data_IF_148456812839
#
_entry.id   IF_148456812839
#
_cell.length_a   1.000
_cell.length_b   1.000
_cell.length_c   1.000
_cell.angle_alpha   90.00
_cell.angle_beta   90.00
_cell.angle_gamma   90.00
#
_symmetry.space_group_name_H-M   'P 1'
#
loop_
_entity.id
_entity.type
_entity.pdbx_description
1 polymer ?
#
# COMPACT_ATOMS: atom_id res chain seq x y z
N UNK A 1 -4.14 16.75 24.47
CA UNK A 1 -2.81 16.14 23.87
C UNK A 1 -2.52 14.57 24.26
N UNK A 2 -2.01 13.91 25.16
CA UNK A 2 -1.99 12.21 24.78
C UNK A 2 -2.92 11.65 23.96
N UNK A 3 -4.59 11.82 24.08
CA UNK A 3 -5.53 11.07 23.57
C UNK A 3 -4.90 11.43 22.11
N UNK A 4 -5.12 12.64 21.63
CA UNK A 4 -4.76 12.66 20.32
C UNK A 4 -3.32 12.26 19.85
N UNK A 5 -2.29 12.38 20.14
CA UNK A 5 -0.93 11.40 19.69
C UNK A 5 -1.13 9.95 19.86
N UNK A 6 -1.80 9.42 20.36
CA UNK A 6 -2.50 7.75 20.59
C UNK A 6 -3.19 7.63 19.48
N UNK A 7 -4.16 8.36 19.03
CA UNK A 7 -5.11 8.17 17.90
C UNK A 7 -3.94 8.51 16.37
N UNK A 8 -2.99 9.18 16.57
CA UNK A 8 -2.34 9.17 15.11
C UNK A 8 -1.47 8.42 15.07
N UNK A 9 -0.63 7.89 16.04
CA UNK A 9 0.05 6.57 15.88
C UNK A 9 -0.67 5.20 15.64
N UNK A 10 -1.87 5.12 15.82
CA UNK A 10 -2.25 3.63 15.38
C UNK A 10 -2.74 4.21 14.09
N UNK A 11 -2.97 5.53 13.11
CA UNK A 11 -3.27 5.69 11.93
C UNK A 11 -2.09 5.41 11.54
N UNK A 12 -1.01 6.16 12.05
CA UNK A 12 0.06 6.20 11.15
C UNK A 12 0.95 4.69 11.59
N UNK A 13 0.74 3.59 12.34
CA UNK A 13 0.73 2.09 12.11
C UNK A 13 0.13 1.19 11.53
N UNK A 14 -1.58 1.63 11.48
CA UNK A 14 -2.32 1.03 10.17
C UNK A 14 -2.35 1.21 8.66
N UNK A 15 -1.94 2.73 8.57
CA UNK A 15 -1.24 2.87 6.84
C UNK A 15 0.12 2.34 6.47
N UNK A 16 0.96 2.04 7.39
CA UNK A 16 2.34 1.54 7.35
C UNK A 16 2.06 0.33 7.35
N UNK A 17 1.51 -0.70 7.93
CA UNK A 17 0.99 -2.32 7.36
C UNK A 17 -0.32 -2.01 6.10
N UNK A 18 -0.96 -1.17 5.80
CA UNK A 18 -1.97 -1.31 4.58
C UNK A 18 -0.71 -0.92 3.10
N UNK A 19 0.41 -0.24 3.78
CA UNK A 19 1.43 -0.27 2.47
C UNK A 19 1.80 -0.93 2.30
N UNK A 20 2.82 -1.99 3.06
CA UNK A 20 3.75 -2.80 3.32
C UNK A 20 2.83 -4.20 2.44
N UNK A 21 1.90 -3.95 3.07
CA UNK A 21 0.80 -5.45 2.37
C UNK A 21 0.76 -5.08 0.88
N UNK A 22 0.39 -3.84 0.70
CA UNK A 22 0.00 -3.14 -0.78
C UNK A 22 1.55 -3.93 -1.83
N UNK A 23 2.53 -3.52 -1.05
CA UNK A 23 4.01 -4.00 -1.22
C UNK A 23 4.13 -5.49 -2.17
N UNK A 24 3.72 -6.23 -0.86
CA UNK A 24 3.85 -7.52 -0.90
C UNK A 24 2.89 -8.33 -2.13
N UNK A 25 1.71 -7.67 -2.01
CA UNK A 25 0.47 -8.19 -2.64
C UNK A 25 1.22 -7.96 -4.41
N UNK A 26 1.61 -6.40 -4.70
CA UNK A 26 2.11 -6.65 -5.95
C UNK A 26 3.62 -7.45 -6.25
N UNK A 27 4.33 -7.73 -5.86
CA UNK A 27 5.56 -8.68 -5.72
C UNK A 27 4.42 -10.06 -6.05
N UNK A 28 3.32 -10.66 -5.18
CA UNK A 28 2.82 -11.64 -5.39
C UNK A 28 2.46 -11.87 -6.42
N UNK A 29 1.85 -10.78 -7.08
CA UNK A 29 0.99 -10.47 -8.42
C UNK A 29 1.99 -10.71 -9.44
N UNK A 30 3.50 -10.06 -9.58
CA UNK A 30 4.38 -10.45 -10.24
C UNK A 30 5.11 -11.53 -10.43
N UNK A 31 4.79 -11.95 -9.49
CA UNK A 31 5.42 -13.73 -9.52
C UNK A 31 4.97 -14.90 -9.31
N UNK A 32 3.43 -14.59 -10.29
CA UNK A 32 2.88 -15.67 -10.00
C UNK A 32 2.29 -16.23 -11.10
N UNK A 33 3.41 -16.18 -12.00
CA UNK A 33 3.84 -16.80 -13.32
C UNK A 33 2.60 -16.31 -13.83
N UNK A 34 2.35 -14.78 -14.54
CA UNK A 34 1.16 -14.93 -15.51
C UNK A 34 1.48 -14.84 -16.96
N UNK A 35 2.57 -14.98 -16.98
CA UNK A 35 3.23 -15.58 -19.33
C UNK A 35 2.55 -17.10 -18.68
N UNK A 36 2.41 -17.72 -18.17
CA UNK A 36 1.70 -19.07 -18.35
C UNK A 36 -0.14 -18.88 -18.46
N UNK A 37 -0.53 -17.89 -18.39
CA UNK A 37 -1.93 -17.98 -17.82
C UNK A 37 -2.46 -17.61 -19.29
N UNK A 38 -3.90 -17.70 -19.43
CA UNK A 38 -4.61 -17.80 -20.54
C UNK A 38 -4.81 -15.95 -20.48
N UNK A 39 -4.90 -15.79 -21.64
CA UNK A 39 -4.94 -14.64 -22.44
C UNK A 39 -6.35 -13.09 -21.34
N UNK A 40 -7.00 -13.89 -21.25
CA UNK A 40 -8.13 -13.02 -20.18
C UNK A 40 -7.45 -13.03 -18.95
N UNK A 41 -7.01 -14.00 -18.09
CA UNK A 41 -6.39 -13.54 -17.02
C UNK A 41 -5.10 -13.17 -17.13
N UNK A 42 -4.32 -12.85 -17.58
CA UNK A 42 -3.03 -11.75 -18.38
C UNK A 42 -3.80 -10.50 -17.91
N UNK A 43 -4.65 -10.29 -18.68
CA UNK A 43 -5.60 -9.16 -18.87
C UNK A 43 -5.87 -8.50 -17.14
N UNK A 44 -6.22 -9.67 -16.52
CA UNK A 44 -7.20 -9.43 -15.23
C UNK A 44 -5.57 -9.09 -14.12
N UNK A 45 -4.56 -9.93 -14.07
CA UNK A 45 -3.33 -9.99 -13.63
C UNK A 45 -2.45 -8.37 -14.03
N UNK A 46 -2.65 -8.11 -15.01
CA UNK A 46 -2.18 -6.63 -15.80
C UNK A 46 -3.02 -5.14 -15.10
N UNK A 47 -4.14 -5.57 -15.04
CA UNK A 47 -4.85 -4.73 -14.29
C UNK A 47 -4.96 -4.65 -12.90
N UNK A 48 -4.50 -5.74 -12.06
CA UNK A 48 -4.57 -6.02 -10.51
C UNK A 48 -2.93 -5.38 -10.57
N UNK A 49 -1.41 -5.80 -11.42
CA UNK A 49 -0.01 -5.09 -10.85
C UNK A 49 -0.43 -3.49 -11.63
N UNK A 50 -1.13 -2.79 -12.25
CA UNK A 50 -1.42 -1.48 -12.82
C UNK A 50 -2.14 -0.80 -11.53
N UNK A 51 -2.79 -1.31 -10.59
CA UNK A 51 -3.67 -0.97 -9.70
C UNK A 51 -2.56 -1.00 -8.40
N UNK A 52 -1.65 -2.22 -8.54
CA UNK A 52 -0.98 -2.36 -7.13
C UNK A 52 0.40 -1.22 -7.04
N UNK A 53 0.53 -1.01 -8.42
CA UNK A 53 2.31 0.22 -8.60
C UNK A 53 1.22 1.22 -8.14
N UNK A 54 0.15 1.50 -7.77
CA UNK A 54 -0.06 2.55 -7.22
C UNK A 54 0.02 3.20 -6.26
N UNK A 55 0.90 3.88 -5.51
CA UNK A 55 1.77 3.89 -4.17
C UNK A 55 0.25 3.84 -3.56
N UNK A 56 -0.33 3.32 -2.03
CA UNK A 56 -1.47 3.33 -1.46
C UNK A 56 -0.61 4.50 -0.21
N UNK A 57 -0.58 5.55 -0.82
CA UNK A 57 0.20 6.67 0.21
C UNK A 57 -1.54 7.21 0.86
N UNK A 58 -1.31 7.32 2.36
CA UNK A 58 -2.18 7.60 2.92
C UNK A 58 -1.61 9.52 3.33
N UNK A 59 -2.29 10.40 3.29
CA UNK A 59 -2.15 11.57 3.45
C UNK A 59 -3.01 12.03 4.36
N UNK A 60 -2.16 12.46 5.62
CA UNK A 60 -2.69 13.41 6.41
C UNK A 60 -3.22 14.84 6.02
N UNK A 61 -3.99 15.37 5.96
CA UNK A 61 -4.72 16.83 5.17
C UNK A 61 -4.16 16.93 3.47
N UNK A 62 -3.88 15.80 2.74
CA UNK A 62 -3.41 15.66 1.72
C UNK A 62 -2.05 16.61 1.12
N UNK A 63 -1.64 16.53 2.58
CA UNK A 63 0.02 17.36 2.45
C UNK A 63 1.17 16.42 2.65
N UNK A 64 1.13 15.57 4.02
CA UNK A 64 1.93 15.12 4.52
C UNK A 64 1.66 13.83 4.51
N UNK A 65 2.89 12.64 3.81
CA UNK A 65 2.46 11.47 3.71
C UNK A 65 2.77 10.67 5.30
N UNK A 66 1.53 10.06 5.71
CA UNK A 66 1.39 8.78 7.03
C UNK A 66 2.23 8.39 6.82
N UNK A 67 3.41 8.37 7.10
CA UNK A 67 4.38 6.76 7.39
C UNK A 67 5.42 7.51 8.87
N UNK A 68 5.60 6.30 9.83
CA UNK A 68 5.94 6.18 10.73
C UNK A 68 7.84 6.97 10.77
N UNK A 69 8.05 7.00 9.85
CA UNK A 69 9.38 8.24 9.74
C UNK A 69 9.01 9.39 9.86
N UNK A 70 7.83 9.75 9.28
CA UNK A 70 7.18 11.20 9.19
C UNK A 70 6.60 11.42 11.17
N UNK A 71 6.55 10.79 11.69
CA UNK A 71 6.38 10.83 13.16
C UNK A 71 7.89 10.73 13.98
N UNK A 72 8.73 10.43 13.29
CA UNK A 72 10.07 10.02 14.18
C UNK A 72 11.17 11.39 13.68
N UNK A 73 10.31 12.39 13.16
CA UNK A 73 11.14 13.70 12.68
C UNK A 73 10.52 14.51 13.49
#
# INVERSE_FOLDING_TARGET
ICHSLFIFLVYCYQGQRLTTASEKLEMAVYYCGWENLRVKERKQVLMMLKRAQEPVIVYAAKVIPIRLSTFAT
#
